data_IF_359166481556
#
_entry.id   IF_359166481556
#
_cell.length_a   1.000
_cell.length_b   1.000
_cell.length_c   1.000
_cell.angle_alpha   90.00
_cell.angle_beta   90.00
_cell.angle_gamma   90.00
#
_symmetry.space_group_name_H-M   'P 1'
#
loop_
_entity.id
_entity.type
_entity.pdbx_description
1 polymer ?
#
# COMPACT_ATOMS: atom_id res chain seq x y z
N UNK A 1 -3.26 12.81 57.24
CA UNK A 1 -2.34 12.80 55.73
C UNK A 1 -3.47 12.44 54.65
N UNK A 2 -3.78 13.21 54.18
CA UNK A 2 -4.79 13.30 52.86
C UNK A 2 -4.12 12.68 51.63
N UNK A 3 -4.81 11.02 51.04
CA UNK A 3 -4.12 10.94 49.86
C UNK A 3 -4.93 10.89 49.31
N UNK A 4 -4.92 12.13 47.67
CA UNK A 4 -5.78 12.21 47.24
C UNK A 4 -5.44 11.19 45.14
N UNK A 5 -6.33 10.60 45.82
CA UNK A 5 -6.44 9.24 44.53
C UNK A 5 -7.02 10.03 43.14
N UNK A 6 -6.00 10.73 42.19
CA UNK A 6 -5.96 11.23 40.98
C UNK A 6 -6.34 9.92 40.35
N UNK A 7 -7.51 10.00 39.96
CA UNK A 7 -8.58 8.95 39.06
C UNK A 7 -8.61 9.67 37.61
N UNK A 8 -7.31 9.81 37.33
CA UNK A 8 -6.85 10.11 35.80
C UNK A 8 -7.37 8.86 34.88
N UNK A 9 -8.71 8.25 34.66
CA UNK A 9 -8.99 7.49 33.25
C UNK A 9 -8.90 8.19 32.11
N UNK A 10 -8.34 8.05 31.77
CA UNK A 10 -7.69 8.79 29.97
C UNK A 10 -8.98 8.02 29.38
N UNK A 11 -9.48 8.87 28.58
CA UNK A 11 -10.56 8.45 27.50
C UNK A 11 -9.72 7.25 26.57
N UNK A 12 -10.38 6.31 25.69
CA UNK A 12 -9.59 5.36 25.18
C UNK A 12 -9.67 5.94 23.74
N UNK A 13 -8.02 6.35 23.50
CA UNK A 13 -7.83 6.49 22.61
C UNK A 13 -8.66 6.10 21.32
N UNK A 14 -9.70 6.47 20.08
CA UNK A 14 -10.06 5.90 19.21
C UNK A 14 -8.81 5.45 17.87
N UNK A 15 -9.36 4.30 18.17
CA UNK A 15 -8.49 3.06 17.23
C UNK A 15 -7.82 4.73 15.51
N UNK A 16 -6.61 4.84 15.80
CA UNK A 16 -6.18 5.41 14.73
C UNK A 16 -6.21 4.23 13.63
N UNK A 17 -7.31 4.03 12.76
CA UNK A 17 -7.24 3.08 11.64
C UNK A 17 -6.73 3.91 9.97
N UNK A 18 -5.64 3.98 10.14
CA UNK A 18 -4.49 4.57 9.20
C UNK A 18 -5.00 3.19 7.75
N UNK A 19 -6.01 3.82 7.10
CA UNK A 19 -5.93 3.44 5.73
C UNK A 19 -5.13 3.42 4.86
N UNK A 20 -4.09 2.70 5.38
CA UNK A 20 -3.05 1.74 4.76
C UNK A 20 -2.73 1.23 3.20
N UNK A 21 -3.90 0.91 2.49
CA UNK A 21 -4.90 0.56 1.10
C UNK A 21 -4.45 1.52 0.33
N UNK A 22 -5.46 3.13 1.34
CA UNK A 22 -5.21 4.25 0.81
C UNK A 22 -4.10 4.95 0.34
N UNK A 23 -2.82 4.94 0.59
CA UNK A 23 -1.65 5.87 0.79
C UNK A 23 -0.79 5.21 -0.37
N UNK A 24 -0.80 3.98 -0.83
CA UNK A 24 -0.06 3.50 -2.10
C UNK A 24 -0.10 4.61 -3.07
N UNK A 25 -1.26 5.22 -3.86
CA UNK A 25 -0.53 6.50 -4.86
C UNK A 25 -0.52 7.40 -4.28
N UNK A 26 -0.26 7.88 -3.23
CA UNK A 26 0.04 9.40 -2.61
C UNK A 26 1.87 8.50 -2.41
N UNK A 27 2.26 7.48 -1.80
CA UNK A 27 3.78 6.76 -1.53
C UNK A 27 4.45 6.74 -3.09
N UNK A 28 3.69 6.49 -3.90
CA UNK A 28 4.45 6.39 -5.35
C UNK A 28 4.94 7.66 -6.06
N UNK A 29 4.71 8.57 -5.62
CA UNK A 29 4.92 9.60 -6.63
C UNK A 29 6.45 10.22 -5.78
N UNK A 30 6.61 10.06 -4.75
CA UNK A 30 7.69 10.51 -4.31
C UNK A 30 8.82 9.66 -5.23
N UNK A 31 9.19 8.35 -5.27
CA UNK A 31 10.03 7.86 -5.00
C UNK A 31 10.43 7.87 -7.00
N UNK A 32 8.90 8.00 -7.62
CA UNK A 32 9.20 8.36 -8.86
C UNK A 32 9.49 9.43 -9.51
N UNK A 33 9.21 10.68 -8.46
CA UNK A 33 10.14 11.94 -8.76
C UNK A 33 11.39 11.89 -8.44
N UNK A 34 12.01 11.25 -7.49
CA UNK A 34 13.23 11.30 -6.88
C UNK A 34 14.18 10.40 -7.65
N UNK A 35 13.44 9.41 -8.24
CA UNK A 35 14.30 8.10 -9.81
C UNK A 35 14.53 8.91 -10.54
N UNK A 36 13.90 9.59 -11.01
CA UNK A 36 13.52 10.74 -12.42
C UNK A 36 14.61 11.58 -12.27
N UNK A 37 14.80 12.17 -11.45
CA UNK A 37 15.84 13.46 -11.34
C UNK A 37 17.04 13.10 -10.91
N UNK A 38 17.50 11.93 -10.38
CA UNK A 38 18.32 11.86 -10.46
C UNK A 38 19.78 11.44 -11.39
N UNK A 39 19.29 11.06 -12.59
CA UNK A 39 19.74 11.38 -13.58
C UNK A 39 20.06 12.62 -14.18
N UNK A 40 19.09 13.22 -13.94
CA UNK A 40 19.56 15.20 -14.32
C UNK A 40 20.92 15.74 -13.35
N UNK A 41 20.42 15.27 -12.20
CA UNK A 41 22.28 15.62 -11.26
C UNK A 41 23.48 14.57 -12.05
N UNK A 42 23.17 13.81 -12.42
CA UNK A 42 24.57 12.81 -13.15
C UNK A 42 25.27 13.70 -14.08
N UNK A 43 23.60 14.01 -15.25
CA UNK A 43 24.04 15.14 -16.37
C UNK A 43 24.76 16.53 -16.23
N UNK A 44 24.41 16.81 -15.17
CA UNK A 44 24.83 18.40 -14.06
C UNK A 44 26.11 18.15 -14.07
N UNK A 45 26.69 17.13 -13.36
CA UNK A 45 28.18 16.86 -12.90
C UNK A 45 29.00 16.53 -14.16
N UNK A 46 28.00 16.22 -15.17
CA UNK A 46 29.47 16.16 -16.60
C UNK A 46 29.33 17.57 -17.21
N UNK A 47 28.10 18.50 -17.26
CA UNK A 47 27.87 19.84 -18.12
C UNK A 47 29.15 20.72 -16.82
N UNK A 48 28.87 20.79 -15.61
CA UNK A 48 29.60 21.57 -14.46
C UNK A 48 30.80 21.02 -13.75
N UNK A 49 32.09 20.63 -14.66
CA UNK A 49 33.02 19.69 -14.39
C UNK A 49 33.31 20.48 -13.19
N UNK A 50 33.84 21.96 -12.50
CA UNK A 50 34.42 22.46 -11.78
C UNK A 50 33.41 21.93 -9.98
N UNK A 51 32.33 21.51 -10.39
CA UNK A 51 31.47 21.96 -8.86
C UNK A 51 30.87 20.00 -9.03
N UNK A 52 31.60 19.31 -10.00
CA UNK A 52 30.97 17.86 -10.47
C UNK A 52 30.25 17.11 -9.08
N UNK A 53 31.70 17.13 -8.03
CA UNK A 53 31.38 16.29 -6.74
C UNK A 53 30.34 16.63 -5.96
N UNK A 54 29.45 17.43 -6.00
CA UNK A 54 28.50 18.21 -5.41
C UNK A 54 26.82 17.88 -6.32
N UNK A 55 26.90 17.58 -7.37
CA UNK A 55 26.03 17.11 -8.26
C UNK A 55 26.30 15.29 -8.02
N UNK A 56 27.26 14.83 -8.23
CA UNK A 56 27.85 13.47 -8.16
C UNK A 56 26.36 12.98 -6.53
N UNK A 57 27.48 13.63 -5.63
CA UNK A 57 26.71 13.11 -4.39
C UNK A 57 24.82 13.32 -3.79
N UNK A 58 24.50 14.69 -4.75
CA UNK A 58 22.94 14.57 -4.75
C UNK A 58 22.26 13.97 -5.45
N UNK A 59 22.92 13.29 -6.67
CA UNK A 59 22.39 12.32 -7.41
C UNK A 59 22.58 10.82 -6.46
N UNK A 60 23.39 10.78 -5.19
CA UNK A 60 23.71 9.56 -4.89
C UNK A 60 22.27 9.73 -3.65
N UNK A 61 22.09 10.64 -3.04
CA UNK A 61 21.16 11.03 -1.96
C UNK A 61 19.65 10.63 -2.88
N UNK A 62 19.55 11.36 -4.11
CA UNK A 62 18.26 11.04 -4.77
C UNK A 62 17.92 9.85 -4.92
N UNK A 63 18.72 9.31 -5.39
CA UNK A 63 18.94 7.84 -5.49
C UNK A 63 18.41 6.73 -4.13
N UNK A 64 19.30 7.13 -3.28
CA UNK A 64 19.08 6.56 -2.02
C UNK A 64 17.74 6.62 -1.45
N UNK A 65 17.10 8.06 -1.47
CA UNK A 65 15.64 8.37 -0.69
C UNK A 65 14.67 8.56 -2.05
N UNK A 66 14.93 7.85 -3.34
CA UNK A 66 13.83 7.17 -4.15
C UNK A 66 13.83 6.12 -4.10
N UNK A 67 15.03 5.52 -3.97
CA UNK A 67 14.78 3.49 -3.64
C UNK A 67 14.09 2.72 -2.67
N UNK A 68 15.00 4.24 -1.33
CA UNK A 68 14.05 3.66 -0.21
C UNK A 68 12.63 3.71 -0.12
N UNK A 69 12.13 5.23 -1.20
CA UNK A 69 10.69 4.48 -1.35
C UNK A 69 9.98 3.79 -2.25
N UNK A 70 10.88 3.22 -3.16
CA UNK A 70 10.23 2.00 -3.33
C UNK A 70 9.79 0.61 -2.69
N UNK A 71 10.75 0.76 -1.68
CA UNK A 71 10.26 -0.30 -0.72
C UNK A 71 8.64 0.27 0.11
N UNK A 72 8.35 1.32 0.58
CA UNK A 72 7.26 1.69 1.05
C UNK A 72 6.34 1.87 -0.27
N UNK A 73 6.52 2.00 -0.71
CA UNK A 73 5.94 1.51 -1.96
C UNK A 73 5.19 0.40 -2.76
N UNK A 74 6.15 -0.12 -2.38
CA UNK A 74 5.73 -1.87 -2.27
C UNK A 74 5.28 -2.46 -1.40
N UNK A 75 6.12 -2.36 -0.17
CA UNK A 75 4.99 -2.68 0.94
C UNK A 75 3.67 -1.53 1.38
N UNK A 76 3.15 -1.19 0.57
CA UNK A 76 2.03 -0.10 0.30
C UNK A 76 1.15 -0.86 -0.40
N UNK A 77 1.75 -1.32 -1.70
CA UNK A 77 0.80 -1.87 -2.58
C UNK A 77 0.26 -3.32 -2.59
N UNK A 78 1.62 -3.89 -1.49
CA UNK A 78 1.04 -5.50 -1.25
C UNK A 78 -0.31 -5.56 0.04
N UNK A 79 -0.36 -4.61 0.51
CA UNK A 79 -1.41 -4.06 1.34
C UNK A 79 -2.25 -3.78 0.98
N UNK A 80 -2.62 -3.41 -0.42
CA UNK A 80 -3.48 -2.73 -0.96
C UNK A 80 -3.76 -4.05 -2.20
N UNK A 81 -3.28 -4.98 -2.74
CA UNK A 81 -3.49 -5.94 -3.41
C UNK A 81 -4.39 -7.20 -2.23
N UNK A 82 -4.01 -7.27 -1.06
CA UNK A 82 -4.56 -7.87 -0.21
C UNK A 82 -6.46 -7.45 0.22
N UNK A 83 -6.79 -6.82 -0.31
CA UNK A 83 -7.95 -5.95 0.33
C UNK A 83 -9.38 -6.35 -1.18
N UNK A 84 -8.67 -6.35 -2.41
CA UNK A 84 -9.49 -6.31 -3.47
C UNK A 84 -10.00 -7.80 -3.93
N UNK A 85 -10.91 -8.21 -3.58
CA UNK A 85 -11.58 -9.32 -3.87
C UNK A 85 -12.32 -9.71 -4.99
N UNK A 86 -12.85 -8.41 -5.68
CA UNK A 86 -13.30 -8.71 -6.86
C UNK A 86 -13.08 -7.85 -7.86
N UNK A 87 -13.58 -8.36 -9.44
CA UNK A 87 -13.03 -7.70 -10.13
C UNK A 87 -13.11 -8.57 -11.90
N UNK A 88 -12.78 -7.97 -12.92
CA UNK A 88 -12.80 -8.88 -13.83
C UNK A 88 -10.99 -9.35 -13.79
N UNK A 89 -11.05 -10.89 -14.57
CA UNK A 89 -9.64 -11.65 -14.79
C UNK A 89 -8.58 -11.02 -15.28
N UNK A 90 -9.22 -9.81 -16.41
CA UNK A 90 -8.09 -8.81 -17.17
C UNK A 90 -7.59 -7.65 -16.14
N UNK A 91 -8.24 -7.63 -14.99
CA UNK A 91 -7.43 -6.86 -13.57
C UNK A 91 -6.60 -7.89 -12.98
N UNK A 92 -7.08 -8.21 -12.79
CA UNK A 92 -5.96 -9.47 -11.97
C UNK A 92 -4.58 -9.64 -12.65
N UNK A 93 -4.59 -10.14 -13.44
CA UNK A 93 -3.59 -10.13 -14.72
C UNK A 93 -3.16 -9.09 -14.44
N UNK A 94 -3.27 -7.47 -14.92
CA UNK A 94 -2.91 -6.09 -15.26
C UNK A 94 -2.32 -6.19 -14.05
N UNK A 95 -2.96 -6.40 -12.63
CA UNK A 95 -2.45 -6.16 -10.60
C UNK A 95 -1.24 -6.86 -10.67
N UNK A 96 -1.25 -8.39 -11.23
CA UNK A 96 -0.38 -9.23 -10.53
C UNK A 96 1.01 -8.76 -11.77
N UNK A 97 0.99 -8.11 -13.07
CA UNK A 97 2.20 -7.56 -13.62
C UNK A 97 2.86 -6.47 -13.16
N UNK A 98 1.66 -5.31 -12.62
CA UNK A 98 1.94 -4.37 -11.83
C UNK A 98 3.25 -4.30 -10.78
N UNK A 99 2.64 -5.74 -9.93
CA UNK A 99 3.38 -6.16 -8.74
C UNK A 99 4.34 -6.51 -9.48
N UNK A 100 4.82 -7.54 -10.36
CA UNK A 100 6.05 -8.06 -10.28
C UNK A 100 6.78 -6.66 -10.98
N UNK A 101 6.37 -5.94 -12.02
CA UNK A 101 7.43 -5.24 -12.26
C UNK A 101 7.44 -3.86 -11.41
N UNK A 102 6.86 -3.80 -9.91
CA UNK A 102 6.93 -2.75 -9.38
C UNK A 102 8.17 -3.63 -8.32
N UNK A 103 8.13 -4.93 -7.62
CA UNK A 103 9.26 -5.33 -7.36
C UNK A 103 10.63 -5.70 -7.82
N UNK A 104 10.50 -5.61 -9.65
CA UNK A 104 11.63 -5.59 -10.54
C UNK A 104 12.46 -4.47 -10.18
N UNK A 105 11.18 -3.46 -10.85
CA UNK A 105 12.08 -2.15 -10.61
C UNK A 105 12.64 -1.50 -9.31
N UNK A 106 12.10 -2.04 -7.73
CA UNK A 106 12.58 -1.68 -6.78
C UNK A 106 13.97 -2.25 -6.95
N UNK A 107 14.17 -3.84 -6.91
CA UNK A 107 15.31 -4.44 -7.32
C UNK A 107 16.52 -3.96 -8.50
N UNK A 108 15.60 -3.56 -9.64
CA UNK A 108 16.93 -2.58 -10.41
C UNK A 108 17.65 -1.21 -9.78
N UNK A 109 16.80 -0.57 -9.21
CA UNK A 109 16.80 1.04 -8.51
C UNK A 109 17.65 0.26 -7.25
N UNK A 110 17.56 -1.12 -7.19
CA UNK A 110 18.61 -1.22 -5.67
C UNK A 110 20.18 -0.92 -6.06
N UNK A 111 19.75 -2.05 -7.01
CA UNK A 111 21.40 -2.47 -7.85
C UNK A 111 21.97 -1.05 -8.53
N UNK A 112 21.39 -0.19 -9.24
CA UNK A 112 22.55 0.94 -9.57
C UNK A 112 22.29 1.78 -8.80
N UNK A 113 21.38 2.30 -7.73
CA UNK A 113 21.88 3.01 -6.51
C UNK A 113 23.03 2.40 -5.62
N UNK A 114 23.31 1.16 -5.24
CA UNK A 114 24.43 0.45 -5.45
C UNK A 114 26.05 1.07 -5.46
N UNK A 115 25.47 0.48 -7.04
CA UNK A 115 26.56 0.82 -7.98
C UNK A 115 27.45 2.11 -8.08
N UNK A 116 26.29 3.19 -8.61
CA UNK A 116 26.30 3.97 -8.43
C UNK A 116 27.09 5.13 -7.19
N UNK A 117 26.63 4.37 -5.84
CA UNK A 117 26.89 4.89 -4.74
C UNK A 117 28.84 4.53 -4.42
N UNK A 118 28.75 3.25 -4.74
CA UNK A 118 30.35 3.07 -4.88
C UNK A 118 31.38 3.60 -5.83
N UNK A 119 30.53 3.99 -7.05
CA UNK A 119 31.04 4.55 -8.15
C UNK A 119 31.87 6.03 -7.51
N UNK A 120 30.90 6.90 -6.87
CA UNK A 120 31.13 8.28 -6.35
C UNK A 120 32.00 7.86 -5.36
N UNK A 121 32.03 6.95 -4.25
CA UNK A 121 32.82 6.71 -3.08
C UNK A 121 33.99 6.74 -4.25
N UNK A 122 34.37 5.65 -4.47
CA UNK A 122 35.90 5.48 -5.37
C UNK A 122 35.94 6.65 -6.11
N UNK A 123 35.57 7.52 -6.73
CA UNK A 123 36.17 9.39 -6.92
C UNK A 123 36.65 9.76 -6.08
N UNK A 124 35.68 9.25 -5.01
CA UNK A 124 36.49 10.79 -3.62
C UNK A 124 37.49 10.16 -2.59
N UNK A 125 37.94 8.90 -3.10
CA UNK A 125 39.07 8.08 -2.35
C UNK A 125 40.10 7.74 -3.13
N UNK A 126 39.88 7.86 -4.44
CA UNK A 126 40.87 7.20 -5.52
C UNK A 126 41.09 8.37 -6.12
N UNK A 127 42.07 8.83 -6.25
CA UNK A 127 42.28 10.01 -7.43
C UNK A 127 42.45 9.67 -8.80
N UNK A 128 42.47 8.50 -9.49
CA UNK A 128 43.00 8.13 -10.51
C UNK A 128 41.78 7.69 -11.23
N UNK A 129 40.38 7.76 -10.41
CA UNK A 129 39.36 7.58 -10.59
C UNK A 129 38.46 8.53 -11.10
N UNK A 130 39.09 9.16 -10.26
CA UNK A 130 38.31 10.91 -10.45
C UNK A 130 38.62 11.66 -11.56
N UNK A 131 39.73 11.36 -12.41
CA UNK A 131 40.11 11.81 -13.01
C UNK A 131 38.95 11.72 -14.39
N UNK A 132 38.61 12.67 -15.31
CA UNK A 132 38.06 13.09 -16.37
C UNK A 132 37.90 11.90 -17.42
N UNK A 133 38.82 11.88 -17.80
CA UNK A 133 38.74 10.66 -18.85
C UNK A 133 38.82 9.26 -18.30
N UNK A 134 38.46 8.70 -17.11
CA UNK A 134 37.73 7.73 -16.35
C UNK A 134 36.08 7.64 -16.00
N UNK A 135 36.44 8.85 -14.92
CA UNK A 135 34.88 9.60 -14.90
C UNK A 135 34.22 9.82 -15.85
N UNK A 136 34.01 10.32 -17.04
CA UNK A 136 32.90 10.98 -18.11
C UNK A 136 32.34 9.49 -18.67
N UNK A 137 33.26 8.31 -19.39
CA UNK A 137 32.73 7.51 -19.41
C UNK A 137 31.93 6.55 -18.62
N UNK A 138 32.56 6.43 -17.35
CA UNK A 138 31.71 5.51 -16.44
C UNK A 138 30.21 6.13 -16.23
N UNK A 139 30.14 7.37 -15.80
CA UNK A 139 29.11 8.40 -15.80
C UNK A 139 28.08 8.01 -17.10
N UNK A 140 28.55 8.11 -18.51
CA UNK A 140 27.18 8.01 -19.34
C UNK A 140 26.78 6.49 -19.46
N UNK A 141 27.88 5.50 -18.71
CA UNK A 141 27.43 3.96 -18.55
C UNK A 141 26.26 4.36 -17.87
N UNK A 142 26.43 4.73 -16.35
CA UNK A 142 24.89 4.84 -15.41
C UNK A 142 24.10 5.93 -16.07
N UNK A 143 24.22 6.70 -16.93
CA UNK A 143 22.88 7.32 -17.30
C UNK A 143 22.04 6.41 -18.16
N UNK A 144 22.68 5.88 -19.14
CA UNK A 144 22.06 4.93 -19.73
C UNK A 144 21.46 3.86 -18.66
N UNK A 145 22.54 3.27 -18.11
CA UNK A 145 21.52 2.33 -16.98
C UNK A 145 20.13 2.88 -15.97
N UNK A 146 20.26 3.96 -15.68
CA UNK A 146 19.55 4.66 -14.99
C UNK A 146 18.06 5.60 -16.12
N UNK A 147 18.34 5.59 -17.50
CA UNK A 147 17.23 5.56 -18.45
C UNK A 147 16.36 4.20 -18.19
N UNK A 148 17.30 3.46 -18.80
CA UNK A 148 17.00 1.96 -18.55
C UNK A 148 15.74 1.65 -17.78
N UNK A 149 16.51 1.82 -16.40
CA UNK A 149 15.70 1.36 -15.00
C UNK A 149 14.29 2.83 -15.10
N UNK A 150 14.65 4.16 -15.54
CA UNK A 150 13.23 4.90 -15.83
C UNK A 150 12.28 4.11 -16.54
N UNK A 151 12.69 3.59 -17.70
CA UNK A 151 11.69 2.79 -18.37
C UNK A 151 10.97 1.78 -17.67
N UNK A 152 11.43 0.88 -17.18
CA UNK A 152 10.68 0.14 -15.89
C UNK A 152 9.90 0.66 -15.14
N UNK A 153 10.48 1.39 -14.60
CA UNK A 153 9.79 2.94 -13.55
C UNK A 153 8.18 3.11 -14.55
N UNK A 154 8.37 3.70 -15.67
CA UNK A 154 7.50 3.64 -16.33
C UNK A 154 6.32 3.24 -16.75
N UNK A 155 6.74 1.88 -17.00
CA UNK A 155 6.01 0.74 -17.21
C UNK A 155 4.95 0.17 -16.17
N UNK A 156 5.71 0.46 -15.34
CA UNK A 156 5.57 -0.14 -13.94
C UNK A 156 4.19 1.05 -13.41
N UNK A 157 4.31 2.01 -13.68
CA UNK A 157 3.84 3.21 -12.95
C UNK A 157 2.32 3.17 -14.66
N UNK A 158 2.70 2.97 -15.72
CA UNK A 158 1.49 3.04 -16.69
C UNK A 158 0.47 1.96 -16.29
N UNK A 159 0.87 0.39 -15.53
CA UNK A 159 -0.24 -0.64 -15.23
C UNK A 159 -0.69 -0.03 -14.27
N UNK A 160 -0.36 0.77 -13.52
CA UNK A 160 -0.61 1.37 -11.54
C UNK A 160 -1.75 2.47 -12.72
N UNK A 161 -1.43 3.59 -13.43
CA UNK A 161 -2.71 3.55 -13.90
C UNK A 161 -3.88 3.27 -14.57
N UNK A 162 -3.30 1.62 -15.26
CA UNK A 162 -4.44 1.29 -15.84
C UNK A 162 -5.35 0.78 -14.83
N UNK A 163 -4.74 0.45 -13.95
CA UNK A 163 -5.83 -0.36 -12.39
C UNK A 163 -6.74 1.29 -12.18
N UNK A 164 -6.10 2.10 -12.13
CA UNK A 164 -7.23 3.09 -11.58
C UNK A 164 -7.64 3.66 -12.13
N UNK A 165 -7.79 3.48 -13.44
CA UNK A 165 -8.45 4.53 -14.46
C UNK A 165 -9.59 3.77 -15.51
N UNK A 166 -9.13 2.76 -15.35
CA UNK A 166 -9.57 1.10 -16.49
C UNK A 166 -10.59 0.48 -15.59
N UNK A 167 -9.87 0.11 -14.53
CA UNK A 167 -10.58 -0.90 -13.63
C UNK A 167 -11.01 -0.76 -12.21
N UNK A 168 -10.85 0.88 -12.19
CA UNK A 168 -11.36 1.59 -11.08
C UNK A 168 -10.79 1.14 -9.51
N UNK A 169 -9.74 0.33 -9.73
CA UNK A 169 -9.15 0.05 -8.13
C UNK A 169 -8.67 1.39 -7.61
N UNK A 170 -10.11 1.47 -6.43
CA UNK A 170 -9.39 2.95 -5.71
C UNK A 170 -9.28 1.96 -4.25
N UNK A 171 -8.39 3.06 -3.58
CA UNK A 171 -7.62 2.92 -2.40
C UNK A 171 -8.96 3.72 -1.82
N UNK A 172 -9.29 2.37 -0.74
CA UNK A 172 -10.11 2.78 0.31
C UNK A 172 -10.63 4.13 1.02
N UNK A 173 -9.70 5.08 0.80
CA UNK A 173 -9.92 6.29 1.20
C UNK A 173 -10.47 6.95 0.65
N UNK A 174 -10.88 6.74 -0.78
CA UNK A 174 -11.68 7.57 -1.52
C UNK A 174 -12.95 7.01 -1.02
N UNK A 175 -13.17 5.51 -0.95
CA UNK A 175 -14.38 5.41 -0.57
C UNK A 175 -15.20 6.09 0.65
N UNK A 176 -14.16 6.30 2.16
CA UNK A 176 -14.12 6.48 3.53
C UNK A 176 -14.90 8.27 3.07
N UNK A 177 -14.19 8.95 2.45
CA UNK A 177 -14.05 10.29 2.39
C UNK A 177 -15.84 9.93 1.31
N UNK A 178 -16.28 9.51 0.21
CA UNK A 178 -17.60 9.47 -0.58
C UNK A 178 -18.71 9.57 0.59
N UNK A 179 -18.41 8.25 1.19
CA UNK A 179 -19.67 7.90 2.22
C UNK A 179 -19.78 9.08 3.55
N UNK A 180 -18.62 9.81 3.53
CA UNK A 180 -18.44 10.79 4.93
C UNK A 180 -19.21 12.13 4.10
N UNK A 181 -19.01 12.66 2.82
CA UNK A 181 -19.78 13.45 2.23
C UNK A 181 -21.50 12.92 2.10
N UNK A 182 -21.49 11.90 1.49
CA UNK A 182 -22.90 11.26 1.14
C UNK A 182 -24.05 11.32 2.51
N UNK A 183 -23.15 10.91 3.96
CA UNK A 183 -23.93 11.37 5.42
C UNK A 183 -24.27 12.67 5.91
N UNK A 184 -23.72 13.79 5.42
CA UNK A 184 -23.65 14.89 5.60
C UNK A 184 -24.33 15.48 4.49
N UNK A 185 -24.49 15.05 3.37
CA UNK A 185 -25.55 15.40 2.46
C UNK A 185 -26.98 14.93 2.86
N UNK A 186 -27.04 13.68 3.14
CA UNK A 186 -28.36 13.11 3.86
C UNK A 186 -28.69 13.90 5.01
N UNK A 187 -27.83 14.22 5.86
CA UNK A 187 -28.21 15.01 7.03
C UNK A 187 -28.43 16.44 6.73
N UNK A 188 -27.97 16.66 5.84
CA UNK A 188 -28.36 18.23 5.50
C UNK A 188 -30.38 18.39 4.81
N UNK A 189 -30.12 17.20 3.99
CA UNK A 189 -31.35 16.81 3.31
C UNK A 189 -32.42 16.81 4.18
N UNK A 190 -32.40 15.42 5.71
CA UNK A 190 -33.24 15.67 6.75
C UNK A 190 -33.98 16.55 7.37
N UNK A 191 -32.40 17.87 7.53
CA UNK A 191 -32.57 19.23 8.21
C UNK A 191 -34.00 20.40 7.14
N UNK A 192 -33.37 20.26 5.86
CA UNK A 192 -34.18 21.02 4.87
C UNK A 192 -35.69 20.21 4.86
N UNK A 193 -35.61 19.49 5.25
CA UNK A 193 -37.06 18.50 4.70
C UNK A 193 -38.06 18.81 6.19
N UNK A 194 -37.55 18.65 7.39
CA UNK A 194 -37.91 19.24 8.54
C UNK A 194 -38.61 20.47 8.68
N UNK A 195 -37.41 21.01 8.49
CA UNK A 195 -37.93 23.26 8.41
C UNK A 195 -38.95 23.18 7.25
N UNK A 196 -39.59 22.59 6.30
CA UNK A 196 -40.34 22.63 5.34
C UNK A 196 -41.57 22.29 5.71
N UNK A 197 -41.79 21.65 7.10
CA UNK A 197 -43.05 21.43 7.18
C UNK A 197 -43.60 22.62 7.76
N UNK A 198 -45.36 22.75 6.56
CA UNK A 198 -45.78 24.05 7.44
C UNK A 198 -46.60 23.51 8.75
N UNK A 199 -46.27 24.59 10.34
CA UNK A 199 -46.79 24.34 11.03
C UNK A 199 -48.25 24.35 11.61
N UNK A 200 -49.12 23.56 10.88
CA UNK A 200 -50.55 23.60 10.99
C UNK A 200 -50.55 22.02 11.55
N UNK A 201 -50.15 21.73 12.87
CA UNK A 201 -50.53 20.38 13.65
C UNK A 201 -50.40 20.57 14.94
N UNK A 202 -50.74 21.60 15.69
CA UNK A 202 -50.39 21.72 16.92
C UNK A 202 -51.78 21.74 17.94
N UNK A 203 -52.75 22.26 17.13
CA UNK A 203 -54.23 22.48 17.51
C UNK A 203 -55.28 21.29 18.00
N UNK A 204 -55.15 20.05 17.34
CA UNK A 204 -55.58 18.35 17.59
C UNK A 204 -55.26 17.89 18.85
N UNK A 205 -54.74 17.73 19.73
CA UNK A 205 -54.01 17.03 21.02
C UNK A 205 -54.97 17.70 22.04
N UNK A 206 -56.71 18.02 21.91
CA UNK A 206 -57.53 18.75 22.93
C UNK A 206 -58.79 18.39 22.77
N UNK A 207 -58.90 16.61 22.91
CA UNK A 207 -60.32 16.37 23.29
C UNK A 207 -60.32 15.03 23.23
N UNK A 208 -60.42 14.28 24.30
CA UNK A 208 -60.15 12.97 24.39
C UNK A 208 -61.87 13.03 26.02
N UNK A 209 -62.57 12.43 25.52
CA UNK A 209 -62.98 11.38 26.56
C UNK A 209 -63.81 10.67 25.63
N UNK A 210 -64.22 8.78 26.08
CA UNK A 210 -64.03 8.72 27.26
C UNK A 210 -64.77 7.03 27.24
N UNK A 211 -64.34 6.00 27.53
CA UNK A 211 -64.86 4.38 27.58
C UNK A 211 -65.50 3.75 26.30
N UNK A 212 -65.15 2.27 25.72
CA UNK A 212 -66.11 1.12 26.08
C UNK A 212 -65.53 0.28 25.79
N UNK A 213 -65.43 -0.79 26.54
CA UNK A 213 -64.93 -2.30 27.32
C UNK A 213 -64.94 -3.82 26.00
N UNK A 214 -64.55 -4.10 26.46
CA UNK A 214 -64.73 -5.84 25.87
C UNK A 214 -64.12 -6.56 24.84
N UNK A 215 -62.57 -7.26 25.58
CA UNK A 215 -62.96 -8.92 25.67
C UNK A 215 -62.59 -9.61 24.32
N UNK A 216 -62.23 -10.44 24.00
CA UNK A 216 -61.96 -11.77 24.26
C UNK A 216 -60.36 -12.75 24.05
N UNK A 217 -60.43 -13.55 24.36
CA UNK A 217 -58.92 -14.25 24.54
C UNK A 217 -58.52 -14.77 23.24
N UNK A 218 -57.33 -15.10 22.87
CA UNK A 218 -56.91 -16.77 23.23
C UNK A 218 -55.46 -16.91 22.82
N UNK A 219 -54.62 -17.51 23.35
CA UNK A 219 -53.35 -18.39 23.44
C UNK A 219 -53.77 -19.72 23.86
N UNK A 220 -52.67 -20.75 23.92
CA UNK A 220 -51.90 -20.97 23.31
C UNK A 220 -51.61 -22.45 23.12
N UNK A 221 -50.19 -22.66 22.56
CA UNK A 221 -49.65 -24.29 22.28
C UNK A 221 -48.71 -23.63 21.09
N UNK A 222 -47.31 -24.12 20.91
CA UNK A 222 -46.66 -24.68 22.30
C UNK A 222 -46.29 -26.49 21.52
N UNK A 223 -44.95 -26.34 20.57
CA UNK A 223 -43.96 -27.87 21.06
C UNK A 223 -43.01 -27.52 20.47
N UNK A 224 -42.01 -28.01 20.60
CA UNK A 224 -41.15 -28.68 20.79
C UNK A 224 -40.51 -29.90 19.92
N UNK A 225 -39.33 -29.69 19.20
CA UNK A 225 -38.28 -30.52 20.23
C UNK A 225 -37.46 -31.80 19.25
N UNK A 226 -36.44 -31.68 18.50
CA UNK A 226 -35.67 -33.16 18.84
C UNK A 226 -34.84 -32.62 18.15
N UNK A 227 -33.25 -32.33 18.36
CA UNK A 227 -32.49 -33.43 18.10
C UNK A 227 -31.70 -34.30 17.40
N UNK A 228 -30.46 -34.72 16.44
CA UNK A 228 -29.39 -35.01 17.39
C UNK A 228 -28.04 -35.58 16.55
N UNK A 229 -27.01 -35.60 16.67
CA UNK A 229 -26.25 -36.74 16.65
C UNK A 229 -25.66 -36.51 15.28
N UNK A 230 -24.50 -37.00 15.15
CA UNK A 230 -23.07 -37.15 15.66
C UNK A 230 -21.58 -36.82 14.87
N UNK A 231 -20.51 -37.14 15.60
CA UNK A 231 -19.40 -37.65 14.98
C UNK A 231 -18.87 -39.01 16.14
N UNK A 232 -18.61 -39.93 15.39
CA UNK A 232 -16.52 -40.14 15.51
C UNK A 232 -15.74 -39.78 14.17
N UNK A 233 -14.69 -39.66 14.04
CA UNK A 233 -13.33 -40.22 14.72
C UNK A 233 -13.04 -41.62 14.54
N UNK A 234 -12.40 -42.72 13.44
CA UNK A 234 -10.54 -42.25 13.39
C UNK A 234 -10.70 -43.36 12.30
N UNK A 235 -8.97 -43.42 11.49
CA UNK A 235 -7.80 -43.98 12.09
C UNK A 235 -7.10 -44.09 10.52
N UNK A 236 -5.33 -43.02 10.82
CA UNK A 236 -4.09 -44.14 11.24
C UNK A 236 -3.39 -44.73 9.88
N UNK A 237 -2.00 -43.64 9.56
CA UNK A 237 -0.40 -43.89 9.08
C UNK A 237 0.15 -45.40 10.05
N UNK A 238 0.68 -45.52 10.04
CA UNK A 238 2.29 -45.43 9.05
C UNK A 238 3.48 -46.25 8.46
N UNK A 239 4.19 -45.73 7.74
CA UNK A 239 5.64 -46.11 8.32
C UNK A 239 6.80 -45.78 6.65
N UNK A 240 7.78 -44.20 6.92
CA UNK A 240 8.71 -44.98 7.53
C UNK A 240 10.02 -45.30 5.87
N UNK A 241 10.77 -44.98 5.51
CA UNK A 241 12.13 -45.13 6.08
C UNK A 241 12.84 -44.49 4.95
N UNK A 242 13.91 -43.82 6.18
CA UNK A 242 15.41 -42.97 6.24
C UNK A 242 16.55 -43.77 6.33
N UNK A 243 17.19 -43.29 4.72
CA UNK A 243 18.84 -43.52 5.12
C UNK A 243 19.82 -42.42 4.17
N UNK A 244 20.27 -41.59 4.89
CA UNK A 244 21.91 -40.82 4.38
C UNK A 244 22.86 -41.80 4.32
N UNK A 245 24.38 -41.82 3.82
CA UNK A 245 25.24 -40.13 3.74
C UNK A 245 26.37 -40.65 2.52
N UNK A 246 26.78 -39.14 2.36
CA UNK A 246 28.35 -39.34 1.94
C UNK A 246 28.67 -39.70 0.66
N UNK A 247 30.30 -39.82 -0.02
CA UNK A 247 31.12 -38.46 0.31
C UNK A 247 32.10 -39.18 -1.05
N UNK A 248 32.71 -38.13 -1.61
CA UNK A 248 34.16 -38.18 -2.42
C UNK A 248 34.25 -38.10 -4.17
N UNK A 249 35.41 -36.96 -4.61
CA UNK A 249 36.48 -37.01 -5.13
C UNK A 249 36.24 -37.02 -6.34
N UNK A 250 36.41 -35.97 -7.15
CA UNK A 250 38.11 -35.65 -7.93
C UNK A 250 37.80 -36.23 -9.54
N UNK A 251 38.73 -35.61 -10.17
CA UNK A 251 39.59 -35.10 -11.56
C UNK A 251 38.58 -34.49 -12.36
N UNK A 252 39.41 -33.31 -13.59
CA UNK A 252 40.54 -33.78 -14.32
C UNK A 252 40.88 -34.13 -15.24
N UNK A 253 40.39 -33.76 -16.21
CA UNK A 253 41.84 -33.84 -17.41
C UNK A 253 40.66 -33.11 -18.51
N UNK A 254 40.95 -32.28 -19.40
CA UNK A 254 41.75 -31.81 -20.43
C UNK A 254 42.18 -32.67 -21.75
N UNK A 255 41.34 -31.97 -22.80
CA UNK A 255 41.18 -31.78 -23.92
C UNK A 255 40.38 -31.27 -24.54
#
# INVERSE_FOLDING_TARGET
MFAVNLGLTLPPLPPVDIPWPGMHVLVVHFPIALLLVAPVFVLLGLIFAPRWQGFAISAVLLLALGTAGTFVAAATGLAARDIVEEGPDEMFEVMEEHEEYGLLTRNIYLGVTIAYAIFVLLTLTVSSIGKAVVRIPISLVFLVAMAVAGLYLAHTAHLGGILVHQYGVKAKLTETRERAEDKKQRANTEIKDQASQPADEQDRAARSPKDTEETESSEPQAQLQSEKSARPASAETPSTQESSPAESESKQEKE
#
